data_IF_568215711717
#
_entry.id   IF_568215711717
#
_cell.length_a   1.000
_cell.length_b   1.000
_cell.length_c   1.000
_cell.angle_alpha   90.00
_cell.angle_beta   90.00
_cell.angle_gamma   90.00
#
_symmetry.space_group_name_H-M   'P 1'
#
loop_
_entity.id
_entity.type
_entity.pdbx_description
1 polymer ?
#
# COMPACT_ATOMS: atom_id res chain seq x y z
N UNK A 1 -4.27 7.29 -14.67
CA UNK A 1 -2.79 7.08 -14.06
C UNK A 1 -3.41 7.23 -12.53
N UNK A 2 -2.46 6.32 -12.02
CA UNK A 2 -2.96 6.60 -9.96
C UNK A 2 -2.28 6.36 -9.40
N UNK A 3 -2.31 7.38 -8.04
CA UNK A 3 -1.26 7.88 -7.26
C UNK A 3 -0.70 7.31 -6.44
N UNK A 4 0.25 6.72 -6.17
CA UNK A 4 0.58 6.12 -5.08
C UNK A 4 0.19 6.29 -3.41
N UNK A 5 -0.08 5.86 -2.64
CA UNK A 5 -0.39 6.30 -1.50
C UNK A 5 0.35 6.15 -0.78
N UNK A 6 2.00 6.02 -0.52
CA UNK A 6 2.87 5.40 -0.31
C UNK A 6 3.81 6.36 -0.34
N UNK A 7 4.02 6.84 -1.66
CA UNK A 7 5.27 7.94 -1.73
C UNK A 7 4.81 9.21 -2.89
N UNK A 8 3.70 9.22 -3.06
CA UNK A 8 2.75 10.66 -3.55
C UNK A 8 2.62 10.15 -5.41
N UNK A 9 3.76 9.31 -6.01
CA UNK A 9 4.22 9.25 -7.49
C UNK A 9 3.00 8.66 -7.86
N UNK A 10 2.59 9.32 -8.86
CA UNK A 10 1.69 8.78 -10.11
C UNK A 10 2.90 7.77 -11.43
N UNK A 11 1.93 6.39 -11.41
CA UNK A 11 2.15 5.24 -11.50
C UNK A 11 1.21 5.04 -12.70
N UNK A 12 1.50 4.23 -13.71
CA UNK A 12 0.26 3.24 -14.71
C UNK A 12 0.16 2.28 -13.90
N UNK A 13 1.34 1.33 -13.66
CA UNK A 13 1.06 0.20 -12.99
C UNK A 13 1.72 0.08 -11.76
N UNK A 14 0.82 -0.65 -10.77
CA UNK A 14 0.84 -1.01 -9.37
C UNK A 14 -0.09 -1.74 -8.66
N UNK A 15 -0.07 -1.90 -7.39
CA UNK A 15 -0.80 -2.95 -6.63
C UNK A 15 -1.81 -2.17 -5.95
N UNK A 16 -2.93 -2.23 -6.74
CA UNK A 16 -4.83 -2.00 -5.58
C UNK A 16 -4.73 -2.29 -4.79
N UNK A 17 -4.78 -2.40 -3.25
CA UNK A 17 -5.64 -2.97 -2.08
C UNK A 17 -7.07 -2.14 -2.07
N UNK A 18 -8.35 -2.15 -1.74
CA UNK A 18 -8.80 -1.35 -1.28
C UNK A 18 -9.00 -0.42 -2.24
N UNK A 19 -9.02 0.43 -1.29
CA UNK A 19 -8.58 2.11 -1.74
C UNK A 19 -7.39 2.56 -2.00
N UNK A 20 -6.48 1.76 -1.81
CA UNK A 20 -4.86 2.23 -1.75
C UNK A 20 -4.68 1.87 -2.81
N UNK A 21 -3.72 2.48 -3.32
CA UNK A 21 -2.77 1.93 -4.69
C UNK A 21 -1.22 2.32 -4.12
N UNK A 22 -0.51 1.65 -4.86
CA UNK A 22 1.03 1.78 -4.22
C UNK A 22 1.70 1.24 -5.92
N UNK A 23 2.72 1.85 -5.80
CA UNK A 23 3.52 1.84 -7.21
C UNK A 23 4.38 0.23 -7.01
N UNK A 24 4.98 -0.37 -8.39
CA UNK A 24 5.84 -1.63 -8.07
C UNK A 24 7.01 -1.39 -7.11
N UNK A 25 7.43 -0.33 -6.86
CA UNK A 25 9.20 0.21 -6.08
C UNK A 25 8.20 -0.18 -4.40
N UNK A 26 7.05 0.44 -3.83
CA UNK A 26 6.57 0.70 -2.69
C UNK A 26 6.32 -0.60 -2.50
N UNK A 27 5.55 -1.66 -3.67
CA UNK A 27 4.95 -2.63 -3.46
C UNK A 27 6.43 -3.62 -2.84
N UNK A 28 7.13 -3.51 -4.01
CA UNK A 28 8.60 -4.35 -3.79
C UNK A 28 9.20 -4.55 -2.81
N UNK A 29 9.39 -2.68 -2.07
CA UNK A 29 10.31 -2.74 -0.62
C UNK A 29 9.11 -3.14 0.20
N UNK A 30 7.80 -3.43 0.21
CA UNK A 30 6.88 -3.85 1.25
C UNK A 30 6.97 -6.11 1.57
N UNK A 31 6.73 -6.20 0.09
CA UNK A 31 7.26 -7.84 -0.22
C UNK A 31 8.42 -7.79 0.39
N UNK A 32 9.60 -7.15 0.66
CA UNK A 32 10.73 -7.50 0.95
C UNK A 32 10.89 -7.25 2.38
N UNK A 33 10.34 -6.48 2.88
CA UNK A 33 10.58 -5.45 4.87
C UNK A 33 9.94 -6.81 5.78
N UNK A 34 11.12 -7.34 6.44
CA UNK A 34 10.94 -7.95 7.37
C UNK A 34 9.72 -8.25 8.42
N UNK A 35 8.76 -8.52 8.91
CA UNK A 35 7.71 -8.42 9.76
C UNK A 35 8.05 -7.62 11.49
N UNK A 36 9.04 -7.55 11.38
CA UNK A 36 9.81 -6.59 12.62
C UNK A 36 9.93 -4.93 12.42
N UNK A 37 9.98 -4.64 11.10
CA UNK A 37 10.18 -3.35 10.60
C UNK A 37 9.13 -2.65 10.66
N UNK A 38 8.91 -1.52 11.31
CA UNK A 38 7.46 -0.03 11.45
C UNK A 38 6.95 0.03 10.81
N UNK A 39 7.62 0.16 9.19
CA UNK A 39 6.98 0.14 7.83
C UNK A 39 6.06 -0.98 7.11
N UNK A 40 6.00 -2.34 7.70
CA UNK A 40 5.27 -3.18 7.74
C UNK A 40 4.14 -3.18 8.62
N UNK A 41 4.21 -2.72 9.88
CA UNK A 41 3.05 -2.08 10.66
C UNK A 41 2.10 -1.34 10.12
N UNK A 42 2.97 0.27 9.75
CA UNK A 42 2.43 1.11 8.82
C UNK A 42 1.31 0.38 8.00
N UNK A 43 1.91 -0.91 7.24
CA UNK A 43 1.01 -1.36 5.56
C UNK A 43 -0.16 -2.12 6.34
N UNK A 44 0.38 -2.67 7.31
CA UNK A 44 -0.87 -3.49 7.72
C UNK A 44 -2.11 -2.37 8.48
N UNK A 45 -2.14 -1.60 8.91
CA UNK A 45 -2.28 -0.69 9.50
C UNK A 45 -3.41 0.34 8.40
N UNK A 46 -2.49 0.73 7.22
CA UNK A 46 -3.34 1.56 6.19
C UNK A 46 -4.16 0.18 4.89
N UNK A 47 -3.71 -0.90 4.70
CA UNK A 47 -4.19 -2.13 4.39
C UNK A 47 -5.44 -2.23 5.08
N UNK A 48 -5.59 -2.48 6.36
CA UNK A 48 -7.08 -2.57 6.87
C UNK A 48 -7.97 -1.70 7.14
N UNK A 49 -7.35 -0.64 7.24
CA UNK A 49 -8.10 0.38 7.16
C UNK A 49 -8.98 0.36 5.61
N UNK A 50 -8.35 0.62 4.44
CA UNK A 50 -8.30 -0.08 3.24
C UNK A 50 -9.60 -0.91 3.05
N UNK A 51 -9.74 -2.18 3.42
CA UNK A 51 -10.27 -3.05 3.39
C UNK A 51 -11.88 -2.93 4.14
N UNK A 52 -11.31 -2.79 5.69
CA UNK A 52 -12.91 -2.20 6.18
C UNK A 52 -13.57 -1.28 5.94
N UNK A 53 -13.19 -0.42 5.43
CA UNK A 53 -13.99 0.67 4.64
C UNK A 53 -14.85 0.02 3.29
N UNK A 54 -14.98 -1.00 3.04
CA UNK A 54 -15.98 -1.60 2.31
C UNK A 54 -16.79 -2.64 2.51
N UNK A 55 -17.06 -2.64 3.75
CA UNK A 55 -18.06 -3.06 4.90
C UNK A 55 -18.71 -1.94 5.88
N UNK A 56 -19.19 -1.10 5.57
CA UNK A 56 -19.72 -0.31 5.56
C UNK A 56 -21.12 0.76 4.70
#
# INVERSE_FOLDING_TARGET
>A
MQTCSFCGRKTRCGLKVGSLFLCAGCEASLVRVSAGSAAYGWFLGAVRRALVARYE
#
